data_IF_618615341385
#
_entry.id   IF_618615341385
#
_cell.length_a   1.000
_cell.length_b   1.000
_cell.length_c   1.000
_cell.angle_alpha   90.00
_cell.angle_beta   90.00
_cell.angle_gamma   90.00
#
_symmetry.space_group_name_H-M   'P 1'
#
loop_
_entity.id
_entity.type
_entity.pdbx_description
1 polymer ?
#
# COMPACT_ATOMS: atom_id res chain seq x y z
N UNK A 1 0.95 12.68 4.79
CA UNK A 1 0.09 12.05 3.99
C UNK A 1 -1.25 11.20 5.31
N UNK A 2 -2.38 11.33 4.99
CA UNK A 2 -3.46 11.25 5.52
C UNK A 2 -3.37 9.36 5.42
N UNK A 3 -4.32 8.74 6.39
CA UNK A 3 -4.00 7.32 6.38
C UNK A 3 -4.70 6.83 4.87
N UNK A 4 -4.50 6.06 4.30
CA UNK A 4 -5.47 5.57 2.98
C UNK A 4 -5.19 6.17 1.87
N UNK A 5 -4.54 7.72 1.42
CA UNK A 5 -4.12 8.57 0.36
C UNK A 5 -3.03 8.10 -0.42
N UNK A 6 -3.24 7.89 -1.62
CA UNK A 6 -2.39 7.17 -2.58
C UNK A 6 -1.23 7.71 -3.14
N UNK A 7 -1.34 9.48 -2.76
CA UNK A 7 -0.18 10.61 -2.84
C UNK A 7 -0.10 11.79 -2.03
N UNK A 8 1.50 12.34 -1.83
CA UNK A 8 0.99 13.36 -0.58
C UNK A 8 0.57 14.80 -0.90
N UNK A 9 0.45 15.20 -0.34
CA UNK A 9 0.14 16.78 -0.53
C UNK A 9 1.23 17.57 -1.15
N UNK A 10 2.35 17.16 -0.97
CA UNK A 10 3.69 17.92 -1.60
C UNK A 10 4.01 17.26 -3.10
N UNK A 11 3.28 16.30 -3.53
CA UNK A 11 3.64 15.82 -4.85
C UNK A 11 2.97 16.38 -5.46
N UNK A 12 1.04 16.46 -4.83
CA UNK A 12 0.13 16.87 -6.22
C UNK A 12 0.67 18.52 -6.24
N UNK A 13 1.47 19.04 -5.02
CA UNK A 13 1.58 20.51 -5.25
C UNK A 13 2.68 21.28 -6.42
N UNK A 14 3.71 19.93 -5.88
CA UNK A 14 4.69 19.93 -7.06
C UNK A 14 3.93 19.74 -8.39
N UNK A 15 3.38 18.88 -8.81
CA UNK A 15 2.80 18.48 -10.16
C UNK A 15 1.79 19.75 -10.64
N UNK A 16 0.84 20.14 -10.23
CA UNK A 16 0.35 21.51 -10.43
C UNK A 16 1.31 23.18 -10.06
N UNK A 17 2.37 22.71 -9.89
CA UNK A 17 3.07 24.24 -9.69
C UNK A 17 2.36 25.23 -8.62
N UNK A 18 2.22 24.68 -7.50
CA UNK A 18 1.24 25.28 -7.07
C UNK A 18 2.35 25.48 -5.62
N UNK A 19 2.64 26.52 -4.83
CA UNK A 19 3.19 26.87 -3.91
C UNK A 19 2.65 27.40 -3.02
N UNK A 20 1.53 28.15 -2.73
CA UNK A 20 0.66 28.39 -1.81
C UNK A 20 0.05 27.74 -0.81
N UNK A 21 -0.29 27.52 0.05
CA UNK A 21 -0.73 26.79 1.14
C UNK A 21 -2.30 27.37 1.20
N UNK A 22 -2.98 28.08 0.01
CA UNK A 22 -4.28 28.41 0.58
C UNK A 22 -5.17 27.32 0.09
N UNK A 23 -4.80 26.86 -0.65
CA UNK A 23 -5.82 25.79 -1.48
C UNK A 23 -5.29 24.14 -0.60
N UNK A 24 -4.06 24.47 0.57
CA UNK A 24 -4.13 22.66 1.10
C UNK A 24 -5.24 22.13 1.61
N UNK A 25 -5.72 22.31 2.28
CA UNK A 25 -7.36 21.53 2.98
C UNK A 25 -8.36 20.76 1.77
N UNK A 26 -8.16 21.63 0.92
CA UNK A 26 -8.65 21.16 -0.93
C UNK A 26 -8.66 20.75 -1.42
N UNK A 27 -6.94 20.58 -1.84
CA UNK A 27 -5.79 19.34 -1.94
C UNK A 27 -5.83 18.02 -1.13
N UNK A 28 -5.57 18.25 -0.04
CA UNK A 28 -5.89 17.05 0.81
C UNK A 28 -7.44 16.50 0.97
N UNK A 29 -8.18 17.35 0.72
CA UNK A 29 -9.85 16.07 0.39
C UNK A 29 -9.54 15.78 -0.43
N UNK A 30 -9.36 16.13 -1.51
CA UNK A 30 -9.48 16.00 -2.94
C UNK A 30 -8.37 14.52 -3.06
N UNK A 31 -7.39 14.72 -2.48
CA UNK A 31 -6.22 13.33 -2.19
C UNK A 31 -7.23 12.26 -1.95
N UNK A 32 -7.97 12.62 -0.36
CA UNK A 32 -8.45 11.54 0.21
C UNK A 32 -9.46 11.04 -0.56
N UNK A 33 -10.48 11.34 -1.32
CA UNK A 33 -11.61 11.14 -2.53
C UNK A 33 -11.60 10.45 -3.29
N UNK A 34 -10.06 11.00 -3.89
CA UNK A 34 -9.44 9.77 -5.25
C UNK A 34 -8.93 8.60 -4.75
N UNK A 35 -8.09 8.89 -3.41
CA UNK A 35 -7.42 7.64 -3.22
C UNK A 35 -8.97 6.42 -2.47
N UNK A 36 -9.55 6.94 -2.02
CA UNK A 36 -10.98 5.99 -1.56
C UNK A 36 -11.50 6.04 -3.17
N UNK A 37 -12.08 7.05 -3.99
CA UNK A 37 -12.39 6.32 -5.49
C UNK A 37 -11.64 5.10 -6.07
N UNK A 38 -10.60 5.33 -5.99
CA UNK A 38 -9.09 4.48 -6.58
C UNK A 38 -9.51 3.03 -5.97
N UNK A 39 -9.28 2.75 -4.61
CA UNK A 39 -9.69 1.22 -4.10
C UNK A 39 -11.14 0.50 -3.97
N UNK A 40 -12.22 1.43 -4.25
CA UNK A 40 -13.69 1.26 -4.59
C UNK A 40 -13.30 0.80 -5.87
N UNK A 41 -12.70 1.21 -7.35
CA UNK A 41 -12.85 0.91 -8.42
C UNK A 41 -12.14 -0.63 -8.23
N UNK A 42 -11.04 -0.62 -7.51
CA UNK A 42 -10.18 -2.08 -7.55
C UNK A 42 -11.26 -3.29 -6.87
N UNK A 43 -12.07 -2.83 -5.77
CA UNK A 43 -12.90 -3.49 -4.98
C UNK A 43 -11.74 -4.10 -3.81
N UNK A 44 -10.75 -3.13 -3.65
CA UNK A 44 -10.07 -3.27 -2.70
C UNK A 44 -10.08 -2.12 -1.11
N UNK A 45 -10.55 -2.92 -0.13
CA UNK A 45 -10.72 -2.31 0.90
C UNK A 45 -9.23 -1.06 1.17
N UNK A 46 -8.05 -1.58 1.38
CA UNK A 46 -7.32 -1.28 1.56
C UNK A 46 -5.45 -1.83 0.52
N UNK A 47 -4.79 -1.08 0.49
CA UNK A 47 -3.59 -0.92 -0.60
C UNK A 47 -2.20 -1.44 0.66
N UNK A 48 -1.79 -0.03 1.68
CA UNK A 48 -0.80 -0.10 2.35
C UNK A 48 -0.87 -1.75 3.58
N UNK A 49 0.22 -2.49 3.81
CA UNK A 49 0.60 -3.41 4.87
C UNK A 49 -0.33 -2.83 6.13
N UNK A 50 -1.72 -4.11 6.23
CA UNK A 50 -2.01 -4.70 7.50
C UNK A 50 -3.16 -5.45 7.96
N UNK A 51 -2.31 -5.57 8.96
CA UNK A 51 -2.85 -6.99 9.57
C UNK A 51 -4.53 -7.64 9.61
N UNK A 52 -4.64 -8.73 9.06
CA UNK A 52 -6.36 -8.48 8.65
C UNK A 52 -6.83 -10.00 9.20
N UNK A 53 -7.78 -10.29 9.84
CA UNK A 53 -8.61 -11.88 10.05
C UNK A 53 -9.55 -12.17 9.21
N UNK A 54 -9.62 -12.57 8.17
CA UNK A 54 -10.78 -12.87 7.14
C UNK A 54 -11.38 -14.30 7.50
N UNK A 55 -12.82 -14.34 7.50
CA UNK A 55 -13.23 -15.46 7.77
C UNK A 55 -13.82 -15.99 6.46
N UNK A 56 -14.20 -16.83 5.83
CA UNK A 56 -14.57 -17.97 4.82
C UNK A 56 -15.21 -18.74 5.04
N UNK A 57 -15.76 -19.41 3.87
CA UNK A 57 -16.90 -20.61 3.83
C UNK A 57 -16.32 -21.81 3.45
N UNK A 58 -16.14 -22.82 4.07
CA UNK A 58 -15.15 -23.80 3.72
C UNK A 58 -15.81 -24.53 2.21
N UNK A 59 -15.21 -24.66 1.14
CA UNK A 59 -15.68 -25.39 -0.08
C UNK A 59 -15.19 -26.55 -0.38
N UNK A 60 -14.97 -27.49 0.52
CA UNK A 60 -14.88 -28.79 0.48
C UNK A 60 -13.75 -28.98 -0.47
N UNK A 61 -12.94 -28.28 -1.27
CA UNK A 61 -11.48 -28.36 -1.52
C UNK A 61 -10.04 -27.99 -0.65
N UNK A 62 -9.28 -27.98 -1.21
CA UNK A 62 -7.92 -27.93 -0.65
C UNK A 62 -7.15 -26.56 -0.66
N UNK A 63 -7.94 -25.41 -1.33
CA UNK A 63 -7.47 -24.39 -1.41
C UNK A 63 -8.80 -22.90 -1.62
N UNK A 64 -8.60 -21.61 -0.78
CA UNK A 64 -8.79 -20.61 -0.99
C UNK A 64 -8.38 -19.20 -1.19
N UNK A 65 -8.66 -18.73 -2.07
CA UNK A 65 -8.50 -17.68 -2.31
C UNK A 65 -8.51 -16.71 -1.29
N UNK A 66 -7.55 -15.69 -1.22
CA UNK A 66 -7.56 -14.60 -0.13
C UNK A 66 -7.91 -13.49 -0.90
N UNK A 67 -8.51 -12.79 0.15
CA UNK A 67 -9.04 -11.14 -0.18
C UNK A 67 -8.18 -10.10 -0.05
N UNK A 68 -6.93 -9.83 0.26
CA UNK A 68 -6.11 -8.75 0.40
C UNK A 68 -5.25 -9.28 -0.15
N UNK A 69 -4.25 -8.88 -1.01
CA UNK A 69 -2.83 -9.24 -2.07
C UNK A 69 -2.18 -7.86 -2.08
N UNK A 70 -1.00 -7.77 -2.28
CA UNK A 70 0.15 -8.86 -1.95
C UNK A 70 -0.20 -9.29 -0.62
N UNK A 71 0.35 -10.74 0.18
CA UNK A 71 0.23 -11.43 1.44
C UNK A 71 1.58 -11.47 1.71
N UNK A 72 1.78 -10.61 2.85
CA UNK A 72 3.71 -10.63 2.89
C UNK A 72 3.37 -11.64 4.07
N UNK A 73 2.79 -12.10 5.58
CA UNK A 73 2.61 -13.43 6.07
C UNK A 73 1.73 -13.68 6.83
N UNK A 74 1.51 -14.84 6.92
CA UNK A 74 0.07 -15.77 7.47
C UNK A 74 0.70 -15.92 8.63
N UNK A 75 0.03 -15.49 10.34
CA UNK A 75 -0.11 -15.50 10.99
C UNK A 75 -1.01 -17.05 12.01
N UNK A 76 -1.66 -17.09 11.23
CA UNK A 76 -2.90 -18.61 11.73
C UNK A 76 -3.96 -18.53 10.60
N UNK A 77 -3.99 -19.84 10.62
CA UNK A 77 -5.17 -21.09 9.73
C UNK A 77 -5.52 -21.36 10.55
N UNK A 78 -6.92 -21.33 11.45
CA UNK A 78 -7.93 -22.31 11.68
C UNK A 78 -9.39 -22.63 11.36
N UNK A 79 -9.72 -24.01 11.80
CA UNK A 79 -10.67 -24.63 10.62
C UNK A 79 -11.36 -24.90 12.28
N UNK A 80 -12.74 -25.03 11.87
CA UNK A 80 -13.41 -24.70 12.97
C UNK A 80 -13.37 -24.53 14.71
N UNK A 81 -12.49 -23.48 14.43
CA UNK A 81 -11.99 -23.18 15.54
C UNK A 81 -10.51 -23.44 16.04
N UNK A 82 -9.91 -24.45 15.44
CA UNK A 82 -9.13 -25.74 15.50
C UNK A 82 -7.57 -24.63 14.72
N UNK A 83 -6.70 -24.99 14.98
CA UNK A 83 -5.10 -24.10 14.53
C UNK A 83 -5.07 -25.16 13.81
N UNK A 84 -4.42 -24.81 12.33
CA UNK A 84 -3.80 -25.72 11.50
C UNK A 84 -2.45 -25.29 11.24
N UNK A 85 -1.16 -26.25 11.66
CA UNK A 85 -0.01 -26.04 11.51
C UNK A 85 0.33 -25.45 10.24
N UNK A 86 1.44 -24.77 10.09
CA UNK A 86 1.72 -24.69 8.13
C UNK A 86 2.86 -25.72 8.32
N UNK A 87 2.26 -26.24 6.63
CA UNK A 87 3.74 -27.26 6.15
C UNK A 87 4.63 -26.31 5.87
N UNK A 88 6.17 -26.85 6.48
CA UNK A 88 7.72 -26.24 6.60
C UNK A 88 8.34 -26.44 5.21
N UNK A 89 8.21 -27.72 5.05
CA UNK A 89 8.73 -28.73 3.63
C UNK A 89 7.83 -28.46 2.07
N UNK A 90 6.94 -28.26 2.28
CA UNK A 90 5.50 -28.29 1.21
C UNK A 90 5.01 -29.55 1.01
N UNK A 91 5.40 -30.74 1.79
CA UNK A 91 5.45 -31.65 1.57
C UNK A 91 4.33 -32.15 2.62
N UNK A 92 4.53 -32.30 3.73
CA UNK A 92 4.03 -32.42 5.21
C UNK A 92 3.05 -32.21 5.20
N UNK A 93 2.01 -32.64 5.92
CA UNK A 93 0.55 -32.09 6.25
C UNK A 93 0.37 -30.28 7.00
N UNK A 94 -0.32 -29.48 6.63
CA UNK A 94 -0.24 -28.17 6.70
C UNK A 94 -0.94 -27.10 6.07
N UNK A 95 -1.17 -25.95 6.08
CA UNK A 95 -1.24 -24.65 5.49
C UNK A 95 -0.15 -24.17 5.04
N UNK A 96 -0.14 -23.80 3.03
CA UNK A 96 0.94 -23.72 2.50
C UNK A 96 0.27 -22.38 2.09
N UNK A 97 0.88 -21.01 1.96
CA UNK A 97 0.47 -19.97 1.29
C UNK A 97 1.29 -19.81 -0.37
N UNK A 98 0.58 -19.75 -1.19
CA UNK A 98 1.07 -19.51 -2.74
C UNK A 98 2.00 -18.33 -2.74
N UNK A 99 3.35 -18.53 -3.50
CA UNK A 99 4.00 -17.47 -3.62
C UNK A 99 3.38 -16.24 -4.35
N UNK A 100 3.62 -15.09 -3.59
CA UNK A 100 3.63 -13.63 -4.33
C UNK A 100 4.31 -13.61 -5.40
N UNK A 101 4.21 -12.53 -6.52
CA UNK A 101 4.56 -11.92 -7.33
C UNK A 101 5.92 -10.77 -6.22
N UNK A 102 7.18 -10.94 -7.12
CA UNK A 102 8.11 -9.85 -6.15
C UNK A 102 7.73 -8.76 -6.22
N UNK A 103 7.10 -8.13 -7.70
CA UNK A 103 6.50 -6.72 -7.98
C UNK A 103 5.29 -6.51 -8.22
N UNK A 104 4.84 -4.96 -8.08
CA UNK A 104 3.71 -4.80 -8.24
C UNK A 104 2.92 -4.96 -9.74
N UNK A 105 1.73 -5.39 -10.14
CA UNK A 105 1.02 -5.30 -9.00
C UNK A 105 0.68 -6.56 -7.88
N UNK A 106 0.94 -7.71 -8.32
CA UNK A 106 1.22 -8.68 -7.69
C UNK A 106 -0.03 -9.45 -7.88
N UNK A 107 -0.04 -10.76 -7.89
CA UNK A 107 -1.23 -11.60 -8.06
C UNK A 107 -2.39 -12.02 -6.80
N UNK A 108 -3.40 -12.16 -6.90
CA UNK A 108 -3.86 -12.87 -6.14
C UNK A 108 -3.76 -14.30 -5.03
N UNK A 109 -2.90 -14.38 -4.22
CA UNK A 109 -2.69 -15.56 -3.48
C UNK A 109 -3.40 -16.19 -2.85
N UNK A 110 -3.32 -17.81 -2.60
CA UNK A 110 -4.08 -18.63 -2.29
C UNK A 110 -3.82 -18.70 -1.33
N UNK A 111 -4.42 -19.90 0.25
CA UNK A 111 -4.33 -20.60 0.98
C UNK A 111 -4.41 -21.92 0.68
N UNK A 112 -3.62 -22.81 0.50
CA UNK A 112 -3.70 -24.30 0.01
C UNK A 112 -3.41 -24.88 1.71
N UNK A 113 -4.37 -26.25 1.26
CA UNK A 113 -3.96 -27.74 2.40
C UNK A 113 -3.34 -28.33 1.89
N UNK A 114 -1.87 -29.06 2.70
CA UNK A 114 -1.62 -30.46 2.14
C UNK A 114 -2.00 -31.67 3.15
N UNK A 115 -2.44 -32.41 2.25
CA UNK A 115 -3.02 -33.82 2.81
C UNK A 115 -4.18 -33.26 3.50
N UNK A 116 -5.39 -32.48 3.18
CA UNK A 116 -6.08 -32.28 3.97
C UNK A 116 -7.19 -31.14 2.68
N UNK A 117 -8.66 -30.93 2.90
CA UNK A 117 -9.81 -29.79 2.77
C UNK A 117 -9.82 -28.75 3.71
N UNK A 118 -10.55 -27.64 2.97
CA UNK A 118 -11.29 -27.18 3.92
C UNK A 118 -12.74 -27.67 4.17
N UNK A 119 -12.97 -28.44 5.04
CA UNK A 119 -14.61 -28.87 5.21
C UNK A 119 -15.64 -27.71 5.16
N UNK A 120 -16.66 -27.88 3.88
CA UNK A 120 -17.91 -27.45 3.45
C UNK A 120 -18.68 -26.75 5.28
N UNK A 121 -18.34 -24.96 5.50
CA UNK A 121 -19.23 -24.72 6.49
C UNK A 121 -19.44 -23.36 6.09
N UNK A 122 -20.43 -22.14 6.95
CA UNK A 122 -20.65 -21.10 6.96
C UNK A 122 -19.50 -20.36 7.75
N UNK A 123 -18.36 -19.68 7.18
CA UNK A 123 -17.50 -18.77 7.96
C UNK A 123 -16.61 -19.65 9.10
N UNK A 124 -16.54 -21.16 8.94
CA UNK A 124 -15.35 -21.78 9.49
C UNK A 124 -14.23 -21.99 9.38
N UNK A 125 -13.33 -21.61 8.67
CA UNK A 125 -12.57 -21.30 8.45
C UNK A 125 -11.93 -19.82 8.14
N UNK A 126 -10.63 -19.32 9.62
CA UNK A 126 -10.36 -18.47 10.00
C UNK A 126 -9.07 -17.95 9.60
N UNK A 127 -8.96 -17.06 8.89
CA UNK A 127 -7.28 -17.16 8.62
C UNK A 127 -6.38 -15.42 9.15
N UNK A 128 -5.75 -15.33 9.72
CA UNK A 128 -5.01 -14.08 9.80
C UNK A 128 -4.02 -13.91 9.24
N UNK A 129 -3.68 -12.77 8.67
CA UNK A 129 -2.38 -12.39 7.62
C UNK A 129 -2.63 -10.87 7.77
N UNK A 130 -1.04 -10.92 6.89
CA UNK A 130 -0.91 -9.60 6.87
C UNK A 130 -0.53 -9.55 5.45
N UNK A 131 -1.36 -8.21 4.59
CA UNK A 131 -1.19 -8.14 3.03
C UNK A 131 -1.11 -6.55 3.33
N UNK A 132 -0.45 -5.94 1.56
CA UNK A 132 -0.78 -5.03 1.35
C UNK A 132 0.95 -4.70 0.86
N UNK A 133 1.02 -3.67 0.13
CA UNK A 133 2.66 -3.40 -0.48
C UNK A 133 3.35 -2.66 0.45
N UNK A 134 4.25 -3.87 0.50
CA UNK A 134 5.57 -3.54 1.73
C UNK A 134 6.75 -3.96 0.96
N UNK A 135 7.88 -3.63 1.11
CA UNK A 135 9.25 -3.54 1.60
C UNK A 135 9.47 -4.18 2.74
N UNK A 136 10.23 -5.44 2.75
CA UNK A 136 10.55 -5.76 4.41
C UNK A 136 11.98 -5.89 4.35
N UNK A 137 12.85 -5.91 5.03
CA UNK A 137 13.74 -5.79 5.75
C UNK A 137 15.04 -5.13 4.67
N UNK A 138 14.64 -4.28 4.10
CA UNK A 138 15.79 -3.29 3.67
C UNK A 138 16.98 -2.95 4.36
N UNK A 139 18.28 -3.37 3.13
CA UNK A 139 19.33 -2.93 4.64
C UNK A 139 19.98 -1.81 4.47
N UNK A 140 20.44 -1.14 4.88
CA UNK A 140 21.02 0.04 5.53
C UNK A 140 21.96 0.15 6.85
N UNK A 141 22.59 1.20 6.42
CA UNK A 141 23.78 1.82 7.50
C UNK A 141 23.61 2.71 7.65
N UNK A 142 23.24 2.87 8.93
CA UNK A 142 22.65 4.36 9.89
C UNK A 142 24.86 4.89 9.42
N UNK A 143 23.97 6.45 8.72
CA UNK A 143 25.27 7.10 9.28
C UNK A 143 26.56 6.91 9.88
N UNK A 144 27.98 7.17 9.75
CA UNK A 144 29.01 7.27 10.69
C UNK A 144 28.94 8.68 11.58
N UNK A 145 28.41 9.57 11.00
CA UNK A 145 28.18 11.09 11.37
C UNK A 145 27.15 11.68 10.91
N UNK A 146 26.92 12.49 11.29
CA UNK A 146 25.44 13.90 11.50
C UNK A 146 25.44 13.60 9.96
N UNK A 147 24.37 13.88 9.73
CA UNK A 147 22.83 13.93 10.41
C UNK A 147 22.31 12.58 11.46
N UNK A 148 22.88 11.76 10.82
CA UNK A 148 22.12 10.08 11.24
C UNK A 148 20.70 10.00 10.80
N UNK A 149 20.67 10.09 9.17
CA UNK A 149 19.27 10.46 8.41
C UNK A 149 19.29 8.75 7.58
N UNK A 150 18.27 7.95 7.43
CA UNK A 150 18.28 7.37 6.20
C UNK A 150 16.57 7.56 5.45
N UNK A 151 17.30 7.79 4.34
CA UNK A 151 15.93 7.56 3.23
C UNK A 151 15.60 6.03 2.87
N UNK A 152 14.81 5.88 3.24
CA UNK A 152 14.16 4.23 2.50
C UNK A 152 14.35 4.62 0.72
N UNK A 153 14.95 3.06 0.28
CA UNK A 153 14.99 3.28 -1.31
C UNK A 153 14.25 3.78 -1.91
N UNK A 154 13.07 2.95 -1.95
CA UNK A 154 11.36 3.23 -2.63
C UNK A 154 11.43 2.57 -3.92
N UNK A 155 11.80 1.63 -3.93
CA UNK A 155 12.19 0.69 -5.33
C UNK A 155 10.81 0.83 -6.07
N UNK A 156 10.00 0.65 -5.46
CA UNK A 156 8.38 0.62 -6.32
C UNK A 156 7.44 1.94 -6.23
N UNK A 157 7.79 2.81 -5.99
CA UNK A 157 6.90 3.98 -5.68
C UNK A 157 7.35 4.40 -4.02
N UNK A 158 6.24 5.96 -3.96
CA UNK A 158 6.42 6.61 -2.46
C UNK A 158 6.51 5.80 -1.27
N UNK A 159 7.15 5.81 -0.36
CA UNK A 159 6.81 5.40 0.74
C UNK A 159 5.18 6.42 1.28
N UNK A 160 4.55 5.34 1.72
CA UNK A 160 3.33 5.32 2.59
C UNK A 160 3.33 5.79 4.49
N UNK A 161 3.99 4.31 4.54
CA UNK A 161 3.88 4.10 5.98
C UNK A 161 4.73 3.74 6.91
N UNK A 162 5.50 4.12 7.97
CA UNK A 162 6.42 2.85 8.37
C UNK A 162 5.72 1.77 9.44
N UNK A 163 6.65 0.81 8.73
CA UNK A 163 6.00 -0.38 9.24
C UNK A 163 7.76 -1.29 10.53
N UNK A 164 7.95 -0.83 10.93
CA UNK A 164 9.24 -0.83 12.06
C UNK A 164 10.94 -0.84 11.39
N UNK A 165 11.41 -1.10 12.38
CA UNK A 165 13.16 -1.05 12.02
C UNK A 165 13.30 -1.93 12.86
N UNK A 166 13.86 -2.84 12.78
CA UNK A 166 15.38 -3.68 13.24
C UNK A 166 16.64 -3.49 13.06
N UNK A 167 17.89 -3.84 14.06
CA UNK A 167 19.08 -4.07 13.71
C UNK A 167 19.20 -5.26 12.59
N UNK A 168 20.39 -5.24 12.10
CA UNK A 168 20.68 -6.67 11.16
C UNK A 168 20.70 -7.69 12.07
N UNK A 169 21.16 -7.77 13.45
CA UNK A 169 21.19 -8.62 14.26
C UNK A 169 20.19 -9.05 14.65
N UNK A 170 19.04 -8.72 14.38
CA UNK A 170 17.93 -8.98 14.98
C UNK A 170 16.40 -8.38 16.02
N UNK A 171 17.26 -7.45 16.82
CA UNK A 171 16.86 -6.65 17.96
C UNK A 171 15.96 -5.76 16.96
N UNK A 172 14.70 -5.41 17.08
CA UNK A 172 13.86 -4.39 16.71
C UNK A 172 14.44 -2.79 17.46
N UNK A 173 13.89 -1.97 16.95
CA UNK A 173 13.95 -0.68 17.35
C UNK A 173 12.84 0.06 17.70
N UNK A 174 12.73 0.78 18.68
CA UNK A 174 11.43 1.55 18.89
C UNK A 174 11.30 2.74 18.47
N UNK A 175 10.09 2.84 17.76
CA UNK A 175 9.47 4.57 17.15
C UNK A 175 9.35 5.08 18.22
N UNK A 176 9.87 6.25 18.12
CA UNK A 176 9.62 7.61 19.14
C UNK A 176 9.27 8.65 18.18
N UNK A 177 8.65 9.85 18.68
CA UNK A 177 7.98 11.04 17.81
C UNK A 177 9.15 11.62 17.34
N UNK A 178 10.56 12.06 18.22
CA UNK A 178 11.57 12.51 17.87
C UNK A 178 12.42 12.40 18.64
N UNK A 179 13.76 13.16 18.66
CA UNK A 179 14.93 12.70 19.14
C UNK A 179 15.42 11.33 19.80
N UNK A 180 15.48 10.31 19.05
CA UNK A 180 15.87 8.85 19.19
C UNK A 180 16.91 9.07 20.38
N UNK A 181 16.98 7.83 21.26
CA UNK A 181 17.84 7.68 21.97
C UNK A 181 18.56 6.29 21.47
N UNK A 182 19.69 4.92 21.92
CA UNK A 182 20.12 4.32 21.52
C UNK A 182 18.74 2.99 21.33
N UNK A 183 18.71 2.13 20.35
CA UNK A 183 17.67 1.33 19.90
C UNK A 183 16.34 2.32 19.77
N UNK A 184 15.97 3.68 19.28
CA UNK A 184 15.03 4.11 18.72
C UNK A 184 15.30 4.27 17.49
N UNK A 185 14.24 5.34 16.69
CA UNK A 185 14.04 5.45 15.48
C UNK A 185 12.69 6.75 15.46
N UNK A 186 13.05 7.45 14.98
CA UNK A 186 11.76 8.72 14.53
C UNK A 186 11.51 9.02 13.01
N UNK A 187 10.46 9.11 12.42
CA UNK A 187 10.22 9.64 11.10
C UNK A 187 10.10 11.18 11.02
N UNK A 188 10.49 11.82 10.01
CA UNK A 188 10.37 13.13 10.29
C UNK A 188 9.12 13.14 9.29
N UNK A 189 8.57 14.46 8.58
CA UNK A 189 7.82 14.70 8.03
C UNK A 189 8.05 14.50 6.52
N UNK A 190 8.99 13.94 6.35
CA UNK A 190 9.51 13.97 4.98
C UNK A 190 9.51 12.32 4.69
N UNK A 191 9.20 11.63 5.45
CA UNK A 191 9.56 9.82 5.74
C UNK A 191 10.65 9.42 5.52
N UNK A 192 12.02 10.57 6.16
CA UNK A 192 13.25 10.07 6.24
C UNK A 192 13.38 9.51 7.86
N UNK A 193 14.12 8.34 7.80
CA UNK A 193 14.75 7.62 9.45
C UNK A 193 15.44 8.40 9.71
N UNK A 194 14.76 8.79 11.17
CA UNK A 194 16.12 9.35 11.94
C UNK A 194 16.58 8.32 13.36
N UNK A 195 17.98 8.37 13.41
CA UNK A 195 18.45 7.55 14.51
C UNK A 195 19.45 8.75 15.53
N UNK A 196 19.37 7.74 16.52
CA UNK A 196 20.38 8.23 17.52
C UNK A 196 21.79 7.98 17.10
N UNK A 197 23.15 9.08 17.69
CA UNK A 197 24.06 9.08 17.18
C UNK A 197 24.93 7.90 17.86
N UNK A 198 24.07 7.09 19.17
CA UNK A 198 24.87 5.99 19.61
C UNK A 198 24.28 5.00 19.00
N UNK A 199 23.79 4.86 17.84
CA UNK A 199 23.40 4.04 16.72
C UNK A 199 24.40 4.14 15.19
N UNK A 200 25.33 5.22 15.38
CA UNK A 200 26.09 5.60 14.34
C UNK A 200 26.91 4.25 13.78
N UNK A 201 26.98 3.58 12.54
CA UNK A 201 27.76 2.72 11.94
C UNK A 201 27.22 1.50 12.03
N UNK A 202 25.45 1.47 12.70
CA UNK A 202 24.89 0.48 12.81
C UNK A 202 23.96 -0.16 11.76
N UNK A 203 23.90 -1.56 11.16
CA UNK A 203 23.29 -2.16 10.51
C UNK A 203 21.78 -2.12 10.57
N UNK A 204 20.94 -1.31 10.20
CA UNK A 204 19.15 -1.90 10.11
C UNK A 204 18.71 -2.15 8.94
N UNK A 205 17.58 -2.77 9.27
CA UNK A 205 16.63 -3.36 8.42
C UNK A 205 15.47 -2.76 8.48
N UNK A 206 15.09 -1.62 7.63
CA UNK A 206 13.83 -1.09 7.56
C UNK A 206 12.84 -1.44 6.68
N UNK A 207 11.40 -1.62 6.96
CA UNK A 207 10.19 -2.32 6.86
C UNK A 207 9.19 -1.57 6.57
N UNK A 208 8.88 -1.27 5.48
CA UNK A 208 7.46 -0.19 5.30
C UNK A 208 6.76 -0.15 4.35
N UNK A 209 5.72 0.05 4.20
CA UNK A 209 4.47 0.38 2.99
C UNK A 209 4.52 1.36 2.20
N UNK A 210 4.29 1.04 0.60
CA UNK A 210 4.52 1.55 -0.13
C UNK A 210 3.39 2.07 -1.21
N UNK A 211 3.13 3.08 -1.46
CA UNK A 211 2.09 3.02 -3.01
C UNK A 211 2.67 2.50 -4.28
N UNK A 212 2.48 1.61 -5.16
CA UNK A 212 2.94 1.28 -6.16
C UNK A 212 2.46 2.54 -7.49
N UNK A 213 3.92 2.86 -8.15
CA UNK A 213 4.30 4.17 -9.00
C UNK A 213 2.87 4.09 -10.00
N UNK A 214 2.81 3.05 -10.03
CA UNK A 214 1.30 3.59 -11.16
C UNK A 214 -0.06 3.97 -10.71
N UNK A 215 -0.06 3.22 -9.12
CA UNK A 215 -1.50 3.63 -8.24
C UNK A 215 -1.21 5.21 -7.77
N UNK A 216 0.03 5.82 -7.42
CA UNK A 216 0.69 6.57 -6.97
C UNK A 216 0.55 8.02 -8.47
N UNK A 217 0.93 7.83 -9.57
CA UNK A 217 0.43 8.18 -10.47
C UNK A 217 -0.58 8.88 -10.90
N UNK A 218 -1.66 7.65 -10.88
CA UNK A 218 -3.26 7.71 -11.00
C UNK A 218 -3.74 8.71 -10.34
N UNK A 219 -3.32 8.41 -9.05
CA UNK A 219 -4.28 9.08 -7.56
C UNK A 219 -3.81 10.64 -7.87
N UNK A 220 -2.01 11.35 -8.63
CA UNK A 220 -1.71 12.07 -8.78
C UNK A 220 -2.64 13.14 -9.51
N UNK A 221 -2.65 12.21 -11.09
CA UNK A 221 -3.59 13.10 -12.24
C UNK A 221 -4.72 12.99 -12.21
N UNK A 222 -5.43 11.75 -11.40
CA UNK A 222 -6.50 12.05 -11.74
C UNK A 222 -7.22 13.54 -10.54
N UNK A 223 -6.38 13.41 -9.11
CA UNK A 223 -6.69 14.65 -8.55
C UNK A 223 -6.45 16.22 -9.14
N UNK A 224 -5.06 15.93 -10.23
CA UNK A 224 -4.86 17.56 -10.82
C UNK A 224 -5.65 17.59 -11.66
N UNK A 225 -6.50 16.60 -12.52
CA UNK A 225 -7.60 17.01 -13.38
C UNK A 225 -9.34 17.60 -12.46
N UNK A 226 -9.29 16.92 -11.43
CA UNK A 226 -10.05 16.97 -10.51
C UNK A 226 -10.44 18.62 -9.99
N UNK A 227 -8.98 18.96 -9.41
CA UNK A 227 -8.45 19.97 -9.19
C UNK A 227 -8.67 21.15 -10.40
N UNK A 228 -8.37 21.19 -11.46
CA UNK A 228 -8.60 22.06 -12.76
C UNK A 228 -9.91 22.15 -13.16
N UNK A 229 -10.43 21.00 -13.24
CA UNK A 229 -12.17 20.86 -13.85
C UNK A 229 -13.18 21.90 -12.94
N UNK A 230 -12.65 22.47 -11.62
CA UNK A 230 -13.01 23.58 -10.88
C UNK A 230 -13.15 24.54 -11.57
N UNK A 231 -12.74 25.13 -12.42
CA UNK A 231 -12.32 26.69 -13.23
C UNK A 231 -13.44 26.05 -14.57
N UNK A 232 -14.13 25.01 -14.36
CA UNK A 232 -14.98 24.26 -15.94
C UNK A 232 -15.71 23.93 -15.83
N UNK A 233 -16.48 23.70 -14.44
CA UNK A 233 -17.73 22.74 -13.90
C UNK A 233 -18.81 23.58 -14.92
N UNK A 234 -19.67 22.31 -15.95
CA UNK A 234 -20.85 22.12 -16.35
C UNK A 234 -19.94 22.92 -17.72
N UNK A 235 -19.39 23.08 -18.47
CA UNK A 235 -18.55 23.39 -19.43
C UNK A 235 -18.12 22.07 -20.36
N UNK A 236 -18.94 22.30 -21.69
CA UNK A 236 -18.80 20.87 -22.83
C UNK A 236 -17.96 21.48 -23.65
N UNK A 237 -17.73 22.96 -24.73
CA UNK A 237 -16.73 23.64 -25.04
C UNK A 237 -16.97 25.42 -24.91
N UNK A 238 -15.82 26.02 -25.41
CA UNK A 238 -15.54 27.52 -25.00
C UNK A 238 -15.39 27.25 -26.26
N UNK A 239 -15.66 28.84 -27.19
CA UNK A 239 -14.78 29.69 -28.34
C UNK A 239 -14.15 30.45 -27.32
N UNK A 240 -12.62 30.12 -28.19
CA UNK A 240 -12.07 31.39 -28.08
C UNK A 240 -11.20 32.61 -28.44
N UNK A 241 -12.17 33.06 -29.74
CA UNK A 241 -12.31 33.70 -31.00
C UNK A 241 -13.25 33.19 -31.70
N UNK A 242 -13.27 34.40 -33.14
CA UNK A 242 -14.49 34.08 -33.71
C UNK A 242 -14.18 32.75 -34.56
N UNK A 243 -12.68 31.94 -34.72
CA UNK A 243 -12.65 30.65 -35.64
C UNK A 243 -11.71 29.31 -34.83
N UNK A 244 -12.08 29.79 -32.98
CA UNK A 244 -11.59 28.61 -31.93
C UNK A 244 -12.19 27.78 -31.27
N UNK A 245 -12.34 27.05 -31.15
CA UNK A 245 -13.16 26.28 -29.79
C UNK A 245 -12.34 25.42 -29.42
N UNK A 246 -12.63 25.37 -28.13
CA UNK A 246 -11.68 24.29 -27.51
C UNK A 246 -12.87 23.29 -26.62
N UNK A 247 -12.93 22.23 -26.84
CA UNK A 247 -13.67 21.27 -26.76
C UNK A 247 -13.11 20.48 -25.15
N UNK A 248 -14.17 19.93 -24.38
CA UNK A 248 -13.25 19.56 -22.89
C UNK A 248 -14.24 18.07 -22.47
N UNK A 249 -12.81 17.05 -21.89
CA UNK A 249 -13.39 15.77 -21.59
C UNK A 249 -14.18 15.80 -20.48
N UNK A 250 -15.41 15.04 -20.63
CA UNK A 250 -16.30 15.19 -19.25
C UNK A 250 -16.34 13.68 -19.14
N UNK A 251 -15.92 12.86 -18.87
CA UNK A 251 -15.49 11.68 -18.89
C UNK A 251 -15.23 11.50 -16.82
N UNK A 252 -15.83 10.29 -16.28
CA UNK A 252 -15.53 10.85 -14.51
C UNK A 252 -14.52 10.52 -14.55
N UNK A 253 -13.69 9.12 -15.15
CA UNK A 253 -12.13 8.94 -14.55
C UNK A 253 -11.44 9.44 -16.32
N UNK A 254 -10.16 9.57 -16.47
CA UNK A 254 -9.82 9.91 -17.51
C UNK A 254 -9.37 8.01 -18.06
N UNK A 255 -9.21 8.07 -19.34
CA UNK A 255 -9.08 6.34 -19.84
C UNK A 255 -7.51 6.12 -19.43
N UNK A 256 -6.00 6.83 -19.42
CA UNK A 256 -5.40 6.38 -19.03
C UNK A 256 -5.03 6.18 -17.81
N UNK A 257 -6.16 6.36 -16.42
CA UNK A 257 -5.87 6.09 -15.19
C UNK A 257 -6.84 4.91 -15.49
N UNK A 258 -7.31 4.42 -16.42
CA UNK A 258 -8.88 3.18 -16.31
C UNK A 258 -7.48 2.29 -16.58
N UNK A 259 -6.71 2.73 -17.50
CA UNK A 259 -6.05 1.41 -17.85
C UNK A 259 -4.82 1.05 -17.32
N UNK A 260 -4.06 2.14 -16.31
CA UNK A 260 -2.64 1.47 -15.57
C UNK A 260 -3.82 1.31 -14.18
N UNK A 261 -5.32 1.26 -13.82
CA UNK A 261 -5.55 0.62 -12.75
C UNK A 261 -6.04 -1.11 -13.54
N UNK A 262 -5.92 -1.40 -13.91
CA UNK A 262 -6.51 -2.50 -14.59
C UNK A 262 -5.80 -3.80 -13.75
N UNK A 263 -4.52 -3.90 -13.48
CA UNK A 263 -3.68 -5.10 -12.93
C UNK A 263 -3.90 -4.75 -11.35
N UNK A 264 -4.80 -3.98 -10.63
CA UNK A 264 -4.38 -3.75 -9.54
C UNK A 264 -6.09 -4.25 -8.93
N UNK A 265 -7.25 -4.55 -9.55
CA UNK A 265 -8.16 -4.89 -9.48
C UNK A 265 -8.46 -6.28 -8.74
N UNK A 266 -9.60 -6.15 -8.03
CA UNK A 266 -9.77 -7.69 -7.55
C UNK A 266 -11.19 -8.28 -9.07
N UNK A 267 -10.48 -9.29 -9.12
CA UNK A 267 -11.47 -10.33 -10.33
C UNK A 267 -12.48 -10.89 -9.17
N UNK A 268 -13.53 -10.61 -8.87
CA UNK A 268 -14.75 -11.10 -8.25
C UNK A 268 -15.57 -12.28 -9.72
N UNK A 269 -14.97 -13.38 -9.15
CA UNK A 269 -15.69 -14.02 -9.96
C UNK A 269 -17.29 -14.40 -9.24
N UNK A 270 -18.09 -13.58 -10.40
CA UNK A 270 -19.23 -13.87 -10.01
C UNK A 270 -20.08 -15.78 -10.37
#
# INVERSE_FOLDING_TARGET
MARGDLVSLSALKAHLCVQSSADDILLSSMISQISRAICTYLNRAFLWPRDVIDNFDGNGRNRIQLRNWPVVSVNSVTIDGRPVAQSTDGHGSGWLLEPGDDEPPGAMQMIMLRNGCFPRGWQNVSIAYRAGYQVSNEGQTIPASAPYRLAAAQPYGPFAVDCGVAYASGATLTPVAANPARGQYAIDGFGDYVFSSSDAGAQVLLTYGYVPQDLASCALEWAADRYRYRDRIGMVSKSLGSQETAAFRITAMPDYVQQSLRGFGRIIAN
#
